data_IF_278827733903
#
_entry.id   IF_278827733903
#
_cell.length_a   1.000
_cell.length_b   1.000
_cell.length_c   1.000
_cell.angle_alpha   90.00
_cell.angle_beta   90.00
_cell.angle_gamma   90.00
#
_symmetry.space_group_name_H-M   'P 1'
#
loop_
_entity.id
_entity.type
_entity.pdbx_description
1 polymer ?
#
# COMPACT_ATOMS: atom_id res chain seq x y z
N UNK A 1 -29.64 -20.10 -18.73
CA UNK A 1 -28.31 -19.93 -18.68
C UNK A 1 -27.43 -20.04 -17.68
N UNK A 2 -26.48 -21.32 -17.62
CA UNK A 2 -25.76 -21.28 -16.32
C UNK A 2 -25.21 -20.13 -15.66
N UNK A 3 -25.67 -20.19 -14.49
CA UNK A 3 -24.71 -18.96 -13.50
C UNK A 3 -23.49 -18.55 -13.89
N UNK A 4 -22.82 -19.80 -14.12
CA UNK A 4 -20.88 -19.77 -13.94
C UNK A 4 -20.49 -19.29 -15.03
N UNK A 5 -21.57 -18.25 -16.26
CA UNK A 5 -20.83 -17.29 -17.34
C UNK A 5 -20.73 -15.94 -17.09
N UNK A 6 -21.19 -15.66 -15.99
CA UNK A 6 -21.75 -13.92 -15.43
C UNK A 6 -20.23 -13.58 -15.02
N UNK A 7 -19.83 -12.85 -15.97
CA UNK A 7 -18.98 -11.74 -15.28
C UNK A 7 -18.99 -11.44 -13.64
N UNK A 8 -17.99 -11.87 -12.98
CA UNK A 8 -18.51 -11.16 -11.27
C UNK A 8 -18.92 -9.91 -11.05
N UNK A 9 -18.63 -8.74 -11.76
CA UNK A 9 -19.18 -7.79 -11.85
C UNK A 9 -20.89 -7.32 -12.33
N UNK A 10 -21.29 -8.11 -13.05
CA UNK A 10 -22.45 -7.96 -13.62
C UNK A 10 -23.27 -9.22 -12.47
N UNK A 11 -22.88 -9.89 -11.70
CA UNK A 11 -23.63 -10.93 -11.18
C UNK A 11 -23.72 -10.02 -9.75
N UNK A 12 -22.87 -9.49 -8.94
CA UNK A 12 -23.02 -8.85 -7.94
C UNK A 12 -24.37 -7.83 -7.92
N UNK A 13 -24.87 -7.38 -8.84
CA UNK A 13 -25.52 -5.86 -9.09
C UNK A 13 -27.38 -6.74 -9.65
N UNK A 14 -27.61 -8.08 -9.80
CA UNK A 14 -28.38 -8.49 -9.62
C UNK A 14 -29.46 -8.93 -8.77
N UNK A 15 -30.81 -8.35 -8.83
CA UNK A 15 -31.89 -9.22 -7.76
C UNK A 15 -32.15 -9.87 -8.09
N UNK A 16 -33.11 -10.05 -9.20
CA UNK A 16 -33.86 -11.16 -9.66
C UNK A 16 -33.43 -12.43 -10.51
N UNK A 17 -32.80 -13.49 -9.77
CA UNK A 17 -32.26 -14.93 -9.77
C UNK A 17 -33.22 -15.82 -10.19
N UNK A 18 -34.49 -15.86 -10.64
CA UNK A 18 -35.59 -16.82 -10.77
C UNK A 18 -35.59 -17.56 -9.80
N UNK A 19 -35.57 -19.31 -10.62
CA UNK A 19 -35.80 -20.66 -9.77
C UNK A 19 -34.15 -20.79 -9.34
N UNK A 20 -33.56 -20.05 -9.45
CA UNK A 20 -31.63 -20.44 -9.12
C UNK A 20 -31.26 -19.42 -8.15
N UNK A 21 -31.39 -19.07 -6.87
CA UNK A 21 -30.80 -18.48 -6.62
C UNK A 21 -29.43 -18.65 -6.29
N UNK A 22 -28.05 -17.82 -5.87
CA UNK A 22 -27.19 -17.69 -5.77
C UNK A 22 -26.66 -18.64 -4.34
N UNK A 23 -26.19 -19.25 -3.99
CA UNK A 23 -25.19 -20.15 -2.82
C UNK A 23 -24.39 -18.99 -1.89
N UNK A 24 -24.49 -18.88 -1.22
CA UNK A 24 -23.55 -18.32 -0.41
C UNK A 24 -21.83 -17.71 -0.95
N UNK A 25 -21.27 -19.20 -1.46
CA UNK A 25 -20.05 -19.12 -1.33
C UNK A 25 -19.53 -18.91 -2.85
N UNK A 26 -20.45 -18.44 -3.59
CA UNK A 26 -20.57 -18.24 -5.07
C UNK A 26 -20.75 -16.51 -5.14
N UNK A 27 -21.56 -16.04 -4.09
CA UNK A 27 -21.51 -14.22 -3.61
C UNK A 27 -19.96 -14.20 -2.67
N UNK A 28 -19.40 -14.54 -1.94
CA UNK A 28 -18.42 -14.63 -1.18
C UNK A 28 -17.33 -15.03 -2.37
N UNK A 29 -17.70 -15.65 -3.36
CA UNK A 29 -16.73 -16.16 -5.20
C UNK A 29 -16.69 -14.99 -6.06
N UNK A 30 -17.57 -14.30 -5.85
CA UNK A 30 -17.85 -13.43 -6.78
C UNK A 30 -17.20 -12.10 -6.20
N UNK A 31 -17.45 -12.09 -5.05
CA UNK A 31 -16.76 -9.98 -4.34
C UNK A 31 -15.73 -10.70 -4.12
N UNK A 32 -14.26 -12.07 -3.96
CA UNK A 32 -13.12 -12.00 -4.24
C UNK A 32 -12.68 -11.80 -5.64
N UNK A 33 -12.97 -12.44 -6.66
CA UNK A 33 -13.03 -11.83 -8.05
C UNK A 33 -13.36 -11.14 -8.44
N UNK A 34 -13.63 -9.79 -8.10
CA UNK A 34 -14.37 -8.69 -8.31
C UNK A 34 -13.35 -7.40 -8.02
N UNK A 35 -13.09 -7.73 -6.50
CA UNK A 35 -11.54 -6.63 -6.09
C UNK A 35 -10.60 -7.54 -6.58
N UNK A 36 -10.09 -8.29 -6.90
CA UNK A 36 -9.20 -9.18 -7.99
C UNK A 36 -8.69 -8.42 -8.78
N UNK A 37 -9.86 -8.34 -9.57
CA UNK A 37 -10.03 -7.24 -11.35
C UNK A 37 -9.75 -5.96 -11.20
N UNK A 38 -10.58 -5.44 -9.64
CA UNK A 38 -10.21 -4.16 -9.69
C UNK A 38 -8.47 -3.62 -9.22
N UNK A 39 -7.81 -4.78 -8.57
CA UNK A 39 -6.88 -4.94 -8.18
C UNK A 39 -5.63 -4.58 -9.28
N UNK A 40 -5.99 -6.03 -10.81
CA UNK A 40 -5.14 -5.89 -11.62
C UNK A 40 -5.04 -4.89 -11.97
N UNK A 41 -6.25 -4.09 -11.81
CA UNK A 41 -6.30 -2.37 -13.02
C UNK A 41 -5.95 -1.58 -12.17
N UNK A 42 -5.32 -1.50 -10.89
CA UNK A 42 -4.65 -0.55 -10.28
C UNK A 42 -6.12 0.55 -10.02
N UNK A 43 -7.01 -0.10 -9.86
CA UNK A 43 -8.49 0.84 -9.61
C UNK A 43 -8.73 0.69 -8.00
N UNK A 44 -7.99 1.27 -7.39
CA UNK A 44 -8.16 1.48 -5.58
C UNK A 44 -9.55 1.87 -5.30
N UNK A 45 -10.06 2.80 -5.84
CA UNK A 45 -11.25 3.48 -5.45
C UNK A 45 -12.57 2.81 -5.29
N UNK A 46 -12.29 1.89 -6.78
CA UNK A 46 -13.40 0.87 -6.83
C UNK A 46 -13.29 0.22 -5.93
N UNK A 47 -12.08 -0.36 -5.41
CA UNK A 47 -11.67 -1.42 -4.27
C UNK A 47 -12.24 -0.81 -2.92
N UNK A 48 -12.19 0.30 -2.81
CA UNK A 48 -12.52 1.37 -1.42
C UNK A 48 -14.39 1.19 -1.13
N UNK A 49 -14.76 1.70 -2.48
CA UNK A 49 -16.26 1.42 -2.91
C UNK A 49 -16.69 0.30 -2.73
N UNK A 50 -16.63 -0.64 -3.07
CA UNK A 50 -16.99 -2.08 -2.76
C UNK A 50 -16.74 -2.67 -1.35
N UNK A 51 -15.72 -2.05 -1.05
CA UNK A 51 -15.41 -2.77 0.49
C UNK A 51 -16.42 -1.61 1.63
N UNK A 52 -16.50 -0.62 1.26
CA UNK A 52 -17.58 0.29 2.06
C UNK A 52 -18.78 -0.52 2.27
N UNK A 53 -19.09 0.06 0.59
CA UNK A 53 -20.87 -1.04 0.47
C UNK A 53 -20.66 -1.94 1.41
N UNK A 54 -19.91 -2.97 1.17
CA UNK A 54 -20.40 -4.27 1.79
C UNK A 54 -20.07 -4.02 3.79
N UNK A 55 -19.61 -3.31 4.07
CA UNK A 55 -19.81 -2.66 5.53
C UNK A 55 -20.15 -1.95 5.92
N UNK A 56 -21.30 -1.49 5.21
CA UNK A 56 -22.29 -0.72 5.05
C UNK A 56 -21.65 1.23 5.73
N UNK A 57 -20.53 1.37 5.35
CA UNK A 57 -19.96 2.05 5.94
C UNK A 57 -19.26 2.18 7.05
N UNK A 58 -19.50 1.50 7.87
CA UNK A 58 -18.99 0.79 9.31
C UNK A 58 -17.75 0.04 9.22
N UNK A 59 -16.56 0.70 9.26
CA UNK A 59 -15.53 0.08 9.56
C UNK A 59 -15.18 -0.79 10.50
N UNK A 60 -15.60 -0.71 11.61
CA UNK A 60 -15.80 -1.45 12.86
C UNK A 60 -16.57 -2.92 12.22
N UNK A 61 -16.98 -2.85 12.00
CA UNK A 61 -17.86 -4.38 11.42
C UNK A 61 -17.00 -5.40 10.40
N UNK A 62 -15.97 -5.07 10.21
CA UNK A 62 -14.98 -5.62 9.82
C UNK A 62 -14.31 -6.73 10.93
N UNK A 63 -15.05 -6.21 11.92
CA UNK A 63 -14.01 -7.65 13.16
C UNK A 63 -15.45 -8.82 13.81
N UNK A 64 -16.57 -8.40 12.71
CA UNK A 64 -18.05 -9.26 13.15
C UNK A 64 -18.10 -10.19 12.29
N UNK A 65 -17.40 -10.68 11.33
CA UNK A 65 -17.25 -11.60 10.67
C UNK A 65 -15.63 -12.11 10.08
N UNK A 66 -15.94 -13.26 9.70
CA UNK A 66 -14.48 -14.50 9.31
C UNK A 66 -14.26 -13.89 8.34
N UNK A 67 -15.31 -13.78 7.17
CA UNK A 67 -15.22 -13.69 5.91
C UNK A 67 -14.90 -12.20 5.50
N UNK A 68 -15.06 -11.10 6.49
CA UNK A 68 -14.87 -9.96 6.01
C UNK A 68 -13.27 -9.63 6.47
N UNK A 69 -12.64 -10.35 7.73
CA UNK A 69 -11.39 -10.21 7.74
C UNK A 69 -10.75 -10.86 7.26
N UNK A 70 -11.07 -12.10 6.26
CA UNK A 70 -9.86 -12.56 5.34
C UNK A 70 -10.30 -11.85 3.98
N UNK A 71 -11.57 -11.13 3.61
CA UNK A 71 -11.55 -10.66 2.08
C UNK A 71 -11.34 -9.05 1.94
N UNK A 72 -12.24 -8.58 2.96
CA UNK A 72 -12.51 -7.04 3.55
C UNK A 72 -11.29 -6.27 3.36
N UNK A 73 -10.57 -7.14 4.72
CA UNK A 73 -9.64 -6.06 5.48
C UNK A 73 -8.14 -6.12 4.98
N UNK A 74 -7.88 -7.25 3.93
CA UNK A 74 -6.50 -7.25 2.88
C UNK A 74 -6.84 -5.79 1.98
N UNK A 75 -8.21 -5.75 1.52
CA UNK A 75 -8.39 -5.46 0.01
C UNK A 75 -8.16 -3.95 0.63
N UNK A 76 -9.21 -3.66 1.96
CA UNK A 76 -9.11 -2.31 2.38
C UNK A 76 -7.88 -1.78 3.47
N UNK A 77 -7.13 -2.88 3.61
CA UNK A 77 -5.57 -2.34 4.08
C UNK A 77 -4.48 -1.62 2.87
N UNK A 78 -4.48 -2.46 1.62
CA UNK A 78 -4.11 -1.98 0.81
C UNK A 78 -4.56 -1.09 -0.31
N UNK A 79 -5.98 -0.86 -0.25
CA UNK A 79 -6.60 -0.02 -1.71
C UNK A 79 -6.57 1.56 -0.59
N UNK A 80 -6.84 1.61 0.48
CA UNK A 80 -6.79 2.87 1.15
C UNK A 80 -5.23 3.12 1.54
N UNK A 81 -4.57 2.20 1.68
CA UNK A 81 -2.75 2.86 1.77
C UNK A 81 -2.51 3.22 0.15
N UNK A 82 -2.58 2.54 -0.21
CA UNK A 82 -2.26 2.91 -1.98
C UNK A 82 -2.96 4.51 -2.58
N UNK A 83 -4.20 4.94 -1.84
CA UNK A 83 -4.90 5.98 -1.84
C UNK A 83 -4.24 6.90 -1.09
N UNK A 84 -3.68 7.12 -0.07
CA UNK A 84 -3.10 7.86 1.21
C UNK A 84 -1.62 8.31 0.50
N UNK A 85 -0.82 7.22 0.15
CA UNK A 85 0.35 7.58 -1.20
C UNK A 85 0.02 8.43 -1.95
N UNK A 86 -0.93 8.38 -3.05
CA UNK A 86 -1.14 9.14 -3.66
C UNK A 86 -1.82 11.03 -3.40
N UNK A 87 -2.08 11.11 -2.17
CA UNK A 87 -2.67 11.72 -1.22
C UNK A 87 -3.97 11.91 -0.86
N UNK A 88 -4.76 10.88 -1.55
CA UNK A 88 -5.93 10.93 -0.43
C UNK A 88 -5.97 10.41 1.14
N UNK A 89 -6.07 10.97 1.92
CA UNK A 89 -5.93 10.96 3.31
C UNK A 89 -7.16 11.18 3.73
N UNK A 90 -7.72 9.30 4.25
CA UNK A 90 -8.87 9.05 4.95
C UNK A 90 -8.54 8.97 6.37
N UNK A 91 -9.29 9.91 7.14
CA UNK A 91 -9.28 9.85 8.24
C UNK A 91 -9.73 9.02 9.35
N UNK A 92 -11.02 8.73 8.77
CA UNK A 92 -11.76 7.91 9.19
C UNK A 92 -10.78 6.06 9.42
N UNK A 93 -9.71 6.08 7.96
CA UNK A 93 -9.47 4.93 7.88
C UNK A 93 -8.34 4.95 9.03
N UNK A 94 -7.17 5.95 8.93
CA UNK A 94 -6.08 6.59 10.44
C UNK A 94 -7.04 5.71 11.47
N UNK A 95 -8.18 6.33 11.72
CA UNK A 95 -8.66 5.88 13.02
C UNK A 95 -8.69 5.09 13.46
N UNK A 96 -9.46 4.27 12.39
CA UNK A 96 -10.12 2.66 12.40
C UNK A 96 -8.62 1.81 13.11
N UNK A 97 -7.37 2.16 11.87
CA UNK A 97 -6.21 1.59 12.42
C UNK A 97 -5.11 1.76 14.20
N UNK A 98 -5.80 3.41 14.08
CA UNK A 98 -5.59 3.43 15.74
C UNK A 98 -5.97 2.90 16.61
N UNK A 99 -7.62 2.49 16.59
CA UNK A 99 -8.35 1.35 17.33
C UNK A 99 -8.02 0.27 17.09
N UNK A 100 -7.81 0.02 16.08
CA UNK A 100 -7.47 -1.53 16.21
C UNK A 100 -6.07 -1.88 16.70
N UNK A 101 -5.17 -1.15 16.69
CA UNK A 101 -3.88 -1.40 17.35
C UNK A 101 -4.09 -0.91 19.22
N UNK A 102 -4.63 -0.58 19.59
CA UNK A 102 -4.99 -0.75 21.23
C UNK A 102 -5.92 -2.00 21.74
N UNK A 103 -6.47 -2.49 21.12
CA UNK A 103 -7.16 -4.01 21.19
C UNK A 103 -5.71 -4.96 20.78
N UNK A 104 -5.50 -5.90 21.59
CA UNK A 104 -4.44 -6.48 21.39
C UNK A 104 -4.67 -7.82 20.42
N UNK A 105 -5.32 -8.34 20.02
CA UNK A 105 -5.53 -9.61 18.75
C UNK A 105 -5.61 -9.08 17.79
N UNK A 106 -6.18 -7.41 17.84
CA UNK A 106 -6.20 -6.82 16.37
C UNK A 106 -4.90 -6.43 15.98
N UNK A 107 -4.33 -5.60 16.87
CA UNK A 107 -2.99 -5.59 16.66
C UNK A 107 -2.24 -6.92 16.36
N UNK A 108 -1.93 -7.83 16.99
CA UNK A 108 -1.30 -8.85 16.38
C UNK A 108 -1.55 -9.33 15.33
N UNK A 109 -2.69 -9.24 14.48
CA UNK A 109 -3.06 -9.89 13.24
C UNK A 109 -2.95 -8.37 11.85
N UNK A 110 -2.83 -7.26 12.37
CA UNK A 110 -2.46 -5.96 11.90
C UNK A 110 -1.04 -6.26 11.91
N UNK A 111 0.07 -6.09 13.12
CA UNK A 111 1.69 -6.41 12.77
C UNK A 111 1.82 -7.79 12.04
N UNK A 112 1.33 -8.73 12.10
CA UNK A 112 1.67 -10.13 11.11
C UNK A 112 1.53 -9.84 10.14
N UNK A 113 0.13 -9.38 9.40
CA UNK A 113 0.02 -9.56 7.69
C UNK A 113 0.30 -8.33 7.54
N UNK A 114 -0.22 -7.20 8.14
CA UNK A 114 0.08 -5.59 6.74
C UNK A 114 1.43 -5.11 7.78
N UNK A 115 2.65 -5.70 8.07
CA UNK A 115 3.11 -4.48 8.50
C UNK A 115 3.94 -3.72 7.37
N UNK A 116 4.39 -3.87 6.32
CA UNK A 116 4.49 -2.79 5.48
C UNK A 116 3.34 -1.73 5.25
N UNK A 117 2.01 -1.90 5.52
CA UNK A 117 1.01 -0.81 4.89
C UNK A 117 1.08 0.32 6.54
N UNK A 118 1.17 -0.93 7.24
CA UNK A 118 1.11 -0.36 8.82
C UNK A 118 2.65 0.87 8.74
N UNK A 119 3.29 0.76 7.87
CA UNK A 119 4.87 1.54 8.37
C UNK A 119 4.48 2.44 7.01
N UNK A 120 4.39 2.06 6.57
CA UNK A 120 3.75 3.12 5.30
C UNK A 120 3.24 4.75 5.72
N UNK A 121 1.81 4.03 6.63
CA UNK A 121 1.09 4.94 7.00
C UNK A 121 1.65 5.67 7.98
N UNK A 122 2.80 5.40 9.16
CA UNK A 122 3.15 6.02 10.05
C UNK A 122 4.38 6.98 9.22
N UNK A 123 4.81 6.44 7.89
CA UNK A 123 5.58 6.66 7.42
C UNK A 123 4.67 8.38 6.62
N UNK A 124 3.56 8.72 6.32
CA UNK A 124 2.45 9.41 5.98
C UNK A 124 2.41 10.24 7.30
N UNK A 125 2.70 9.70 8.30
CA UNK A 125 2.30 10.45 9.70
C UNK A 125 3.87 11.18 10.56
N UNK A 126 5.02 11.02 8.90
CA UNK A 126 5.77 11.35 9.51
C UNK A 126 6.89 11.02 11.11
N UNK A 127 5.72 9.92 11.93
CA UNK A 127 6.52 8.55 12.41
C UNK A 127 7.52 7.88 11.91
N UNK A 128 8.68 8.25 11.79
CA UNK A 128 9.49 7.60 11.23
C UNK A 128 10.36 6.65 11.31
N UNK A 129 10.10 6.72 13.68
CA UNK A 129 10.46 5.36 14.21
C UNK A 129 9.64 4.49 14.03
N UNK A 130 8.38 4.56 14.07
CA UNK A 130 7.43 3.45 14.40
C UNK A 130 7.58 2.71 12.31
N UNK A 131 7.45 3.79 11.47
CA UNK A 131 7.46 2.92 9.89
C UNK A 131 8.85 2.51 10.12
N UNK A 132 10.10 2.70 10.67
CA UNK A 132 11.22 1.87 10.11
C UNK A 132 11.10 0.34 11.46
N UNK A 133 10.50 0.79 12.55
CA UNK A 133 10.37 -0.79 13.15
C UNK A 133 9.39 -1.85 12.30
N UNK A 134 8.35 -1.31 11.75
CA UNK A 134 7.35 -2.16 11.01
C UNK A 134 7.81 -2.31 9.43
N UNK A 135 9.28 -1.49 8.92
CA UNK A 135 9.60 -2.17 7.29
C UNK A 135 10.70 -3.48 8.04
N UNK A 136 11.26 -2.94 9.08
CA UNK A 136 12.33 -4.03 9.28
C UNK A 136 11.03 -5.48 9.87
N UNK A 137 10.48 -5.88 10.74
CA UNK A 137 9.19 -6.34 10.74
C UNK A 137 8.82 -7.35 9.50
N UNK A 138 8.82 -6.31 8.09
CA UNK A 138 8.07 -6.72 7.23
C UNK A 138 9.07 -7.57 6.27
N UNK A 139 10.62 -7.17 6.53
CA UNK A 139 12.00 -7.45 5.88
C UNK A 139 11.73 -9.25 6.84
N UNK A 140 11.83 -8.95 7.85
CA UNK A 140 11.61 -10.48 8.77
C UNK A 140 10.77 -11.17 8.11
N UNK A 141 9.11 -11.37 8.29
CA UNK A 141 8.47 -11.56 7.29
C UNK A 141 9.17 -12.26 6.23
N UNK A 142 9.01 -11.31 4.99
CA UNK A 142 9.29 -11.75 4.26
C UNK A 142 11.01 -13.06 3.70
N UNK A 143 11.52 -12.79 5.16
CA UNK A 143 12.83 -13.71 5.29
C UNK A 143 12.19 -15.08 5.42
N UNK A 144 11.22 -15.48 6.43
CA UNK A 144 10.84 -16.47 7.16
C UNK A 144 10.01 -16.94 5.72
N UNK A 145 8.91 -16.17 5.25
CA UNK A 145 8.56 -17.18 4.20
C UNK A 145 9.42 -17.30 3.08
N UNK A 146 10.03 -16.98 2.53
CA UNK A 146 11.25 -17.01 1.49
C UNK A 146 11.87 -18.64 2.18
N UNK A 147 12.33 -18.36 3.18
CA UNK A 147 13.14 -19.99 3.62
C UNK A 147 11.85 -20.94 3.66
N UNK A 148 10.82 -20.86 4.16
CA UNK A 148 10.06 -21.70 4.27
C UNK A 148 9.15 -22.33 3.14
N UNK A 149 9.49 -20.98 2.24
CA UNK A 149 8.42 -21.83 0.79
C UNK A 149 9.57 -22.91 -0.06
N UNK A 150 8.67 -23.58 -0.49
CA UNK A 150 9.25 -24.56 -1.17
C UNK A 150 9.95 -23.74 -2.86
N UNK A 151 10.92 -24.42 -3.35
CA UNK A 151 11.70 -24.34 -4.31
C UNK A 151 10.91 -24.24 -5.92
N UNK A 152 10.21 -25.03 -5.69
CA UNK A 152 9.46 -25.88 -6.68
C UNK A 152 8.00 -24.48 -7.24
N UNK A 153 7.85 -23.89 -6.05
CA UNK A 153 6.59 -22.96 -6.33
C UNK A 153 6.68 -21.78 -7.01
N UNK A 154 7.68 -21.63 -8.32
CA UNK A 154 8.04 -20.94 -9.26
C UNK A 154 7.53 -19.13 -9.16
N UNK A 155 5.79 -19.21 -9.50
CA UNK A 155 5.33 -18.24 -8.99
C UNK A 155 4.56 -17.44 -7.74
N UNK A 156 4.84 -18.51 -7.03
CA UNK A 156 4.57 -17.75 -5.82
C UNK A 156 5.65 -17.34 -4.88
N UNK A 157 6.89 -17.71 -5.46
CA UNK A 157 8.24 -17.07 -5.10
C UNK A 157 8.46 -15.56 -5.53
N UNK A 158 8.10 -15.86 -7.09
CA UNK A 158 7.99 -14.34 -7.96
C UNK A 158 7.60 -13.60 -7.40
N UNK A 159 6.00 -13.62 -6.69
CA UNK A 159 5.29 -12.83 -6.15
C UNK A 159 5.81 -12.37 -4.94
N UNK A 160 6.46 -13.33 -4.21
CA UNK A 160 7.47 -12.78 -2.82
C UNK A 160 8.13 -11.87 -3.60
N UNK A 161 9.12 -12.34 -3.72
CA UNK A 161 10.42 -11.49 -4.51
C UNK A 161 9.94 -9.89 -4.97
N UNK A 162 8.87 -10.11 -5.98
CA UNK A 162 8.63 -8.66 -6.99
C UNK A 162 7.67 -7.69 -5.35
N UNK A 163 7.37 -7.85 -3.93
CA UNK A 163 7.48 -7.37 -3.18
C UNK A 163 8.94 -6.29 -2.60
N UNK A 164 9.68 -7.41 -2.58
CA UNK A 164 11.27 -6.58 -2.08
C UNK A 164 11.70 -5.22 -2.48
N UNK A 165 11.36 -5.27 -3.96
CA UNK A 165 12.00 -3.72 -4.07
C UNK A 165 10.99 -2.31 -3.86
N UNK A 166 10.01 -2.49 -3.25
CA UNK A 166 9.28 -1.58 -2.71
C UNK A 166 9.46 -1.08 -1.46
N UNK A 167 9.87 -2.63 -0.55
CA UNK A 167 9.85 -2.60 0.80
C UNK A 167 11.39 -1.82 0.66
N UNK A 168 12.40 -1.99 -0.41
CA UNK A 168 13.43 -1.73 -0.05
C UNK A 168 13.64 -0.32 -0.36
N UNK A 169 13.10 0.48 -1.07
CA UNK A 169 12.60 1.93 -1.68
C UNK A 169 12.31 2.62 -0.37
N UNK A 170 11.15 2.20 -0.06
CA UNK A 170 10.72 2.77 1.59
C UNK A 170 11.58 2.74 2.45
N UNK A 171 12.64 1.50 2.43
CA UNK A 171 13.42 1.78 3.42
C UNK A 171 14.71 2.54 3.59
N UNK A 172 14.69 2.93 2.47
CA UNK A 172 16.02 3.69 1.33
C UNK A 172 15.41 4.83 1.78
N UNK A 173 14.29 5.07 1.58
CA UNK A 173 13.75 6.42 1.62
C UNK A 173 13.45 7.26 2.80
N UNK A 174 13.21 5.95 4.08
CA UNK A 174 13.07 6.57 5.23
C UNK A 174 14.81 6.77 5.70
N UNK A 175 15.90 6.01 5.20
CA UNK A 175 17.47 6.23 5.49
C UNK A 175 17.60 7.62 5.35
N UNK A 176 17.35 8.15 3.96
CA UNK A 176 17.52 9.45 3.07
C UNK A 176 16.49 10.41 4.07
N UNK A 177 15.63 9.81 4.80
CA UNK A 177 14.88 11.40 5.68
C UNK A 177 15.67 11.58 6.36
N UNK A 178 16.34 10.48 7.15
CA UNK A 178 17.25 10.76 8.76
C UNK A 178 18.18 11.24 8.60
N UNK A 179 19.14 11.13 7.65
CA UNK A 179 20.02 12.08 7.59
C UNK A 179 20.14 13.25 6.98
N UNK A 180 20.25 14.02 7.69
CA UNK A 180 20.18 16.05 7.48
C UNK A 180 21.36 16.08 6.63
N UNK A 181 22.17 15.38 6.29
CA UNK A 181 23.38 16.00 5.22
C UNK A 181 23.09 15.92 4.31
N UNK A 182 21.56 15.20 4.03
CA UNK A 182 21.71 14.65 2.34
C UNK A 182 20.40 16.21 1.96
N UNK A 183 19.92 16.84 3.06
CA UNK A 183 19.21 18.04 2.76
C UNK A 183 20.55 19.30 2.51
N UNK A 184 21.81 19.14 2.49
CA UNK A 184 22.44 20.70 2.55
C UNK A 184 22.77 20.94 1.44
N UNK A 185 22.66 19.98 -0.09
CA UNK A 185 22.94 20.09 -1.18
C UNK A 185 21.71 19.18 -2.20
N UNK A 186 21.77 19.73 -3.62
CA UNK A 186 20.87 18.34 -4.26
C UNK A 186 21.18 17.64 -4.69
N UNK A 187 22.82 16.90 -4.46
CA UNK A 187 23.75 16.11 -5.23
C UNK A 187 23.20 14.36 -4.51
N UNK A 188 22.79 14.67 -3.43
CA UNK A 188 22.31 13.68 -2.64
C UNK A 188 20.74 13.09 -3.42
N UNK A 189 19.63 13.92 -3.23
CA UNK A 189 18.48 14.12 -4.25
C UNK A 189 18.84 13.40 -5.83
N UNK A 190 19.87 14.11 -6.31
CA UNK A 190 19.46 13.50 -7.24
C UNK A 190 20.66 12.01 -7.95
N UNK A 191 21.96 11.92 -6.87
CA UNK A 191 21.80 10.36 -7.03
C UNK A 191 21.31 9.37 -6.82
N UNK A 192 19.71 9.58 -5.48
CA UNK A 192 18.91 8.46 -5.15
C UNK A 192 17.79 8.73 -6.45
N UNK A 193 17.90 9.78 -7.35
CA UNK A 193 16.76 9.89 -8.40
C UNK A 193 17.42 8.78 -9.79
N UNK A 194 18.57 9.06 -9.71
CA UNK A 194 19.54 8.26 -10.76
C UNK A 194 19.62 6.76 -11.01
N UNK A 195 19.71 6.45 -9.13
CA UNK A 195 19.90 5.22 -8.70
C UNK A 195 17.87 4.01 -9.10
N UNK A 196 16.89 5.14 -8.71
CA UNK A 196 15.69 5.03 -8.83
C UNK A 196 15.37 4.37 -10.70
N UNK A 197 15.72 5.55 -11.56
CA UNK A 197 15.55 5.43 -12.39
C UNK A 197 16.38 4.23 -13.34
N UNK A 198 17.49 3.62 -12.63
CA UNK A 198 17.87 2.71 -13.41
C UNK A 198 17.42 0.95 -12.47
N UNK A 199 16.09 1.35 -11.50
CA UNK A 199 16.12 0.15 -10.72
C UNK A 199 14.52 -0.18 -11.23
N UNK A 200 14.02 -0.09 -12.40
CA UNK A 200 12.44 0.39 -12.66
C UNK A 200 12.13 -1.05 -12.96
N UNK A 201 10.57 -1.47 -12.68
CA UNK A 201 10.11 -3.24 -12.26
C UNK A 201 10.77 -3.77 -14.26
N UNK A 202 10.21 -4.90 -14.43
CA UNK A 202 10.14 -5.11 -15.54
C UNK A 202 9.38 -5.01 -16.32
N UNK A 203 9.14 -4.91 -17.86
CA UNK A 203 8.16 -4.28 -18.23
C UNK A 203 7.03 -5.76 -19.08
N UNK A 204 7.88 -6.57 -19.09
CA UNK A 204 7.27 -7.97 -19.66
C UNK A 204 6.95 -9.02 -18.45
N UNK A 205 8.09 -8.69 -17.03
CA UNK A 205 7.47 -10.04 -16.15
C UNK A 205 6.86 -9.39 -15.24
N UNK A 206 6.80 -8.12 -14.67
CA UNK A 206 6.25 -7.68 -13.36
C UNK A 206 4.94 -7.38 -13.76
N UNK A 207 3.90 -7.65 -12.83
CA UNK A 207 2.19 -7.04 -13.00
C UNK A 207 2.35 -5.69 -12.98
N UNK A 208 1.41 -4.97 -13.31
CA UNK A 208 0.71 -3.57 -13.54
C UNK A 208 1.03 -3.23 -12.31
N UNK A 209 0.42 -4.00 -10.94
CA UNK A 209 0.08 -3.37 -9.39
C UNK A 209 1.52 -3.10 -8.93
N UNK A 210 2.74 -4.02 -9.16
CA UNK A 210 4.11 -3.62 -8.93
C UNK A 210 4.49 -2.52 -9.71
N UNK A 211 4.29 -1.52 -10.90
CA UNK A 211 4.68 -0.72 -11.50
C UNK A 211 3.59 0.21 -10.82
N UNK A 212 2.73 0.06 -10.54
CA UNK A 212 1.31 1.31 -9.58
C UNK A 212 2.07 1.52 -8.26
N UNK A 213 2.64 0.46 -7.66
CA UNK A 213 3.27 0.57 -6.38
C UNK A 213 4.79 1.46 -6.27
N UNK A 214 5.28 1.27 -7.21
CA UNK A 214 6.85 1.77 -7.20
C UNK A 214 6.91 3.13 -7.85
N UNK A 215 6.17 3.54 -8.98
CA UNK A 215 6.33 4.15 -8.96
C UNK A 215 5.39 5.51 -8.27
N UNK A 216 4.12 5.20 -7.77
CA UNK A 216 3.33 6.40 -6.66
C UNK A 216 4.00 6.34 -5.47
N UNK A 217 4.81 5.27 -5.29
CA UNK A 217 5.75 5.59 -3.41
C UNK A 217 6.89 6.38 -4.13
N UNK A 218 7.48 6.27 -5.16
CA UNK A 218 8.53 7.21 -5.77
C UNK A 218 7.61 8.87 -6.19
N UNK A 219 6.67 9.32 -6.14
CA UNK A 219 5.77 10.30 -6.75
C UNK A 219 5.54 11.07 -5.32
N UNK A 220 5.38 10.08 -4.44
CA UNK A 220 5.05 10.60 -2.86
C UNK A 220 6.54 10.86 -2.32
N UNK A 221 7.15 10.17 -2.17
CA UNK A 221 8.59 10.32 -1.70
C UNK A 221 9.53 11.76 -2.60
N UNK A 222 8.75 11.82 -3.57
CA UNK A 222 9.51 13.26 -4.56
C UNK A 222 9.09 14.39 -3.63
N UNK A 223 7.40 14.39 -3.61
CA UNK A 223 6.64 15.45 -2.95
C UNK A 223 7.21 15.35 -1.41
N UNK A 224 7.16 14.56 -0.60
CA UNK A 224 7.64 14.63 0.84
C UNK A 224 9.27 15.47 0.73
N UNK A 225 10.00 15.25 -0.23
CA UNK A 225 10.99 15.68 -0.19
C UNK A 225 10.72 17.27 -0.84
N UNK A 226 9.95 17.53 -1.62
CA UNK A 226 9.76 18.82 -2.25
C UNK A 226 8.71 19.73 -1.20
N UNK A 227 8.21 19.13 -0.63
CA UNK A 227 7.43 19.99 0.47
C UNK A 227 8.15 20.86 1.62
N UNK A 228 7.86 21.96 1.64
CA UNK A 228 8.65 22.52 2.75
C UNK A 228 8.75 22.29 3.90
N UNK A 229 9.04 21.36 4.64
CA UNK A 229 9.54 20.67 5.90
C UNK A 229 10.51 22.45 5.99
N UNK A 230 10.65 22.37 7.50
CA UNK A 230 11.59 23.48 7.84
C UNK A 230 12.96 23.33 7.03
N UNK A 231 13.59 22.00 7.12
CA UNK A 231 14.64 21.70 6.00
C UNK A 231 14.94 21.87 4.87
N UNK A 232 13.80 22.23 3.97
CA UNK A 232 13.70 23.01 2.29
C UNK A 232 13.93 24.05 2.72
N UNK A 233 12.82 24.88 3.63
CA UNK A 233 12.88 26.55 3.74
C UNK A 233 14.38 27.10 4.35
N UNK A 234 15.60 26.31 4.66
CA UNK A 234 16.36 26.74 4.81
C UNK A 234 17.44 26.74 4.08
N UNK A 235 16.92 25.83 2.99
CA UNK A 235 17.57 25.54 1.13
C UNK A 235 17.19 26.52 0.65
N UNK A 236 15.66 26.81 0.80
CA UNK A 236 15.32 27.94 -0.11
C UNK A 236 15.94 29.18 0.19
N UNK A 237 16.02 30.03 1.72
CA UNK A 237 16.44 30.81 2.39
C UNK A 237 17.75 31.02 2.13
N UNK A 238 19.24 29.99 2.07
CA UNK A 238 20.29 29.82 1.51
C UNK A 238 20.53 30.31 0.38
N UNK A 239 19.55 29.92 -0.73
CA UNK A 239 19.55 30.21 -1.85
C UNK A 239 19.25 31.64 -2.66
N UNK A 240 18.17 31.70 -1.51
CA UNK A 240 17.80 33.45 -2.01
C UNK A 240 18.69 34.24 -1.69
N UNK A 241 19.38 34.13 -0.34
CA UNK A 241 20.45 34.85 0.29
C UNK A 241 21.87 34.83 -0.30
N UNK A 242 22.66 33.80 -0.87
CA UNK A 242 23.39 33.47 -1.33
C UNK A 242 23.09 34.49 -3.05
N UNK A 243 22.07 35.03 -3.87
CA UNK A 243 21.58 35.90 -4.61
C UNK A 243 22.11 36.73 -4.30
N UNK A 244 21.47 37.57 -3.06
CA UNK A 244 21.64 38.78 -2.80
C UNK A 244 22.91 39.53 -2.32
N UNK A 245 23.79 38.38 -2.50
CA UNK A 245 25.28 38.59 -2.29
C UNK A 245 26.40 38.63 -3.60
N UNK A 246 25.72 38.37 -4.70
CA UNK A 246 25.56 38.45 -6.50
C UNK A 246 25.47 39.37 -6.66
N UNK A 247 24.61 40.20 -6.30
CA UNK A 247 23.96 41.37 -7.30
C UNK A 247 24.67 42.71 -6.53
#
# INVERSE_FOLDING_TARGET
MSVHLLCPMQAVGKEDWGFCPPTHAEKDYWERARIECYRQLCSWQYIVQCTSAALEDDLDSIWDDHFHQECFLPAMMESKTRLAVKGNLDQAFFSFVDKAMEVKDRRDLLESHYPRELATLYLLQEDHHRARHYLLSAFRIFTQQWAAMPPLLYESRKKLLQQLQPLTEELDFLEFMAQNDNFKSLQAIRTMIEIWAQRLPDTHQDPATLWDDVISSRSAFHFFISMPSVKVCVLLHRLLSARDILS
#
